data_IF_570225685354
#
_entry.id   IF_570225685354
#
_cell.length_a   1.000
_cell.length_b   1.000
_cell.length_c   1.000
_cell.angle_alpha   90.00
_cell.angle_beta   90.00
_cell.angle_gamma   90.00
#
_symmetry.space_group_name_H-M   'P 1'
#
loop_
_entity.id
_entity.type
_entity.pdbx_description
1 polymer ?
#
# COMPACT_ATOMS: atom_id res chain seq x y z
N UNK A 1 14.88 -39.45 -10.83
CA UNK A 1 15.98 -38.69 -10.67
C UNK A 1 16.62 -38.22 -9.37
N UNK A 2 16.90 -39.01 -7.98
CA UNK A 2 16.44 -37.96 -7.16
C UNK A 2 18.06 -37.69 -6.44
N UNK A 3 17.98 -36.18 -5.98
CA UNK A 3 19.26 -35.35 -5.74
C UNK A 3 18.81 -35.11 -4.43
N UNK A 4 20.10 -35.83 -3.50
CA UNK A 4 20.32 -35.40 -2.23
C UNK A 4 21.50 -34.48 -2.29
N UNK A 5 20.74 -33.31 -1.36
CA UNK A 5 21.56 -32.31 -1.19
C UNK A 5 21.81 -32.54 0.43
N UNK A 6 23.25 -32.38 0.68
CA UNK A 6 23.60 -32.58 1.94
C UNK A 6 24.28 -31.02 2.03
N UNK A 7 23.78 -30.77 3.26
CA UNK A 7 23.93 -29.22 3.83
C UNK A 7 24.83 -29.26 5.22
N UNK A 8 26.08 -29.00 5.12
CA UNK A 8 26.91 -29.40 6.70
C UNK A 8 26.85 -28.25 7.08
N UNK A 9 26.44 -27.86 8.71
CA UNK A 9 27.52 -27.36 9.81
C UNK A 9 28.50 -25.88 9.41
N UNK A 10 27.90 -25.04 10.19
CA UNK A 10 29.23 -24.53 11.27
C UNK A 10 28.22 -24.06 12.26
N UNK A 11 28.57 -24.30 13.52
CA UNK A 11 28.04 -23.74 14.92
C UNK A 11 29.49 -23.43 15.37
N UNK A 12 29.20 -21.87 15.69
CA UNK A 12 30.07 -20.98 16.72
C UNK A 12 29.12 -20.18 17.43
N UNK A 13 29.32 -20.14 18.84
CA UNK A 13 29.93 -20.52 19.96
C UNK A 13 30.91 -19.10 19.95
N UNK A 14 30.08 -18.60 21.24
CA UNK A 14 30.39 -16.95 21.55
C UNK A 14 29.71 -16.68 22.87
N UNK A 15 30.29 -17.30 24.04
CA UNK A 15 29.46 -17.32 25.39
C UNK A 15 30.14 -15.57 25.64
N UNK A 16 30.05 -14.65 26.16
CA UNK A 16 30.66 -13.24 26.67
C UNK A 16 29.45 -12.74 27.61
N UNK A 17 29.46 -13.54 29.54
CA UNK A 17 28.46 -12.67 30.53
C UNK A 17 29.38 -11.47 30.48
N UNK A 18 28.75 -10.21 30.84
CA UNK A 18 29.12 -9.21 30.75
C UNK A 18 28.72 -8.15 31.17
N UNK A 19 28.80 -7.93 33.05
CA UNK A 19 28.59 -6.93 33.76
C UNK A 19 27.09 -6.13 34.01
N UNK A 20 26.81 -6.55 34.97
CA UNK A 20 25.86 -5.65 36.17
C UNK A 20 26.47 -3.97 35.94
N UNK A 21 25.94 -2.70 35.90
CA UNK A 21 26.11 -1.75 36.27
C UNK A 21 24.96 -1.14 37.01
N UNK A 22 24.82 -0.49 38.22
CA UNK A 22 24.07 0.51 38.70
C UNK A 22 24.30 2.08 38.60
N UNK A 23 23.82 2.47 38.09
CA UNK A 23 24.66 3.69 37.64
C UNK A 23 22.97 4.80 37.43
N UNK A 24 22.55 4.97 38.61
CA UNK A 24 21.24 6.03 38.64
C UNK A 24 22.13 7.41 38.54
N UNK A 25 21.78 8.07 37.84
CA UNK A 25 22.23 9.25 37.79
C UNK A 25 20.87 9.63 37.32
N UNK A 26 20.16 10.81 38.38
CA UNK A 26 19.48 10.94 38.50
C UNK A 26 19.39 12.64 37.80
N UNK A 27 18.77 12.92 36.15
CA UNK A 27 18.72 14.19 35.73
C UNK A 27 17.58 14.89 35.98
N UNK A 28 18.15 16.16 36.44
CA UNK A 28 17.25 16.97 36.94
C UNK A 28 16.24 17.59 35.62
N UNK A 29 15.35 17.66 35.75
CA UNK A 29 14.11 18.10 34.97
C UNK A 29 14.51 19.36 35.07
N UNK A 30 14.87 19.77 33.86
CA UNK A 30 14.68 21.69 33.37
C UNK A 30 13.03 21.93 32.96
N UNK A 31 13.03 22.66 33.99
CA UNK A 31 11.28 23.08 33.79
C UNK A 31 11.34 23.85 32.29
N UNK A 32 10.65 23.69 31.51
CA UNK A 32 10.59 23.98 29.80
C UNK A 32 10.40 25.85 30.32
N UNK A 33 11.14 26.21 28.86
CA UNK A 33 10.90 27.93 28.76
C UNK A 33 9.55 27.98 28.55
N UNK A 34 9.10 29.68 28.56
CA UNK A 34 8.27 29.62 28.32
C UNK A 34 7.67 29.69 26.91
N UNK A 35 6.67 29.30 26.29
CA UNK A 35 6.11 29.09 24.84
C UNK A 35 6.36 30.54 24.05
N UNK A 36 6.73 31.28 22.83
CA UNK A 36 6.48 31.93 22.37
C UNK A 36 5.02 32.62 22.27
N UNK A 37 4.63 33.82 22.66
CA UNK A 37 3.17 34.45 22.11
C UNK A 37 2.86 34.39 20.73
N UNK A 38 1.85 33.96 20.13
CA UNK A 38 1.71 34.10 18.74
C UNK A 38 1.50 35.19 18.31
N UNK A 39 2.46 35.20 17.08
CA UNK A 39 2.32 36.30 15.90
C UNK A 39 1.42 36.86 15.63
N UNK A 40 1.07 38.16 15.18
CA UNK A 40 -0.45 38.35 14.54
C UNK A 40 -0.83 37.94 13.01
N UNK A 41 -1.96 37.59 13.12
CA UNK A 41 -2.45 37.35 11.76
C UNK A 41 -1.98 38.35 11.10
N UNK A 42 -1.78 37.67 9.52
CA UNK A 42 -1.45 38.42 8.18
C UNK A 42 -2.71 38.53 7.51
N UNK A 43 -3.69 39.72 7.84
CA UNK A 43 -4.89 39.70 6.76
C UNK A 43 -4.30 39.56 5.46
N UNK A 44 -5.11 38.52 4.89
CA UNK A 44 -4.63 38.33 3.28
C UNK A 44 -5.12 39.54 2.32
N UNK A 45 -4.36 39.91 1.26
CA UNK A 45 -4.60 41.01 0.33
C UNK A 45 -5.95 40.43 -0.61
N UNK A 46 -6.55 41.25 -1.33
CA UNK A 46 -7.76 40.76 -2.28
C UNK A 46 -7.42 40.51 -3.68
N UNK A 47 -8.10 38.86 -3.24
CA UNK A 47 -8.01 37.90 -4.72
C UNK A 47 -8.00 38.75 -6.06
N UNK A 48 -7.00 38.24 -7.07
CA UNK A 48 -7.12 39.16 -8.67
C UNK A 48 -8.52 38.60 -9.24
N UNK A 49 -9.20 38.86 -9.67
CA UNK A 49 -9.99 38.52 -10.84
C UNK A 49 -9.47 38.30 -12.04
N UNK A 50 -9.82 36.74 -12.15
CA UNK A 50 -9.17 36.17 -13.37
C UNK A 50 -10.27 36.10 -14.47
N UNK A 51 -10.50 37.08 -15.04
CA UNK A 51 -11.36 36.92 -16.45
C UNK A 51 -10.87 36.14 -17.32
N UNK A 52 -11.29 34.84 -17.37
CA UNK A 52 -10.90 33.98 -18.81
C UNK A 52 -12.00 33.37 -19.22
N UNK A 53 -11.73 34.08 -20.27
CA UNK A 53 -12.48 33.53 -21.93
C UNK A 53 -11.68 32.41 -22.61
N UNK A 54 -12.51 31.36 -21.73
CA UNK A 54 -12.44 29.73 -22.80
C UNK A 54 -13.47 29.51 -23.42
N UNK A 55 -13.83 30.20 -24.41
CA UNK A 55 -14.69 29.61 -25.33
C UNK A 55 -14.64 28.13 -26.50
N UNK A 56 -14.66 27.02 -25.39
CA UNK A 56 -13.94 26.06 -26.11
C UNK A 56 -15.34 24.59 -25.21
N UNK A 57 -16.10 25.44 -25.24
CA UNK A 57 -17.10 24.05 -24.82
C UNK A 57 -17.16 22.79 -25.64
N UNK A 58 -16.19 22.08 -26.09
CA UNK A 58 -16.68 21.05 -26.90
C UNK A 58 -17.68 20.37 -26.03
N UNK A 59 -18.84 20.25 -26.59
CA UNK A 59 -20.30 19.32 -25.95
C UNK A 59 -19.82 17.91 -25.56
N UNK A 60 -19.35 17.67 -24.61
CA UNK A 60 -18.85 16.02 -24.76
C UNK A 60 -19.64 15.66 -24.30
N UNK A 61 -20.62 14.88 -25.24
CA UNK A 61 -21.61 14.17 -24.36
C UNK A 61 -21.46 13.12 -24.11
N UNK A 62 -20.91 12.90 -23.02
CA UNK A 62 -20.52 11.74 -22.22
C UNK A 62 -21.51 11.15 -21.32
N UNK A 63 -22.20 10.19 -21.79
CA UNK A 63 -23.04 8.96 -20.52
C UNK A 63 -22.28 9.31 -19.34
N UNK A 64 -22.90 9.68 -18.46
CA UNK A 64 -22.01 9.48 -16.94
C UNK A 64 -21.54 8.57 -16.54
N UNK A 65 -20.30 8.52 -16.52
CA UNK A 65 -19.56 7.09 -16.43
C UNK A 65 -19.79 6.84 -15.15
N UNK A 66 -20.52 5.45 -15.08
CA UNK A 66 -21.10 5.25 -13.74
C UNK A 66 -19.71 4.52 -12.77
N UNK A 67 -19.63 4.96 -11.63
CA UNK A 67 -18.15 4.32 -10.63
C UNK A 67 -18.42 2.87 -10.96
N UNK A 68 -16.72 2.78 -11.40
CA UNK A 68 -15.98 1.20 -11.62
C UNK A 68 -16.66 0.53 -10.73
N UNK A 69 -17.60 -0.78 -10.54
CA UNK A 69 -17.99 -2.15 -9.92
C UNK A 69 -16.66 -2.14 -8.95
N UNK A 70 -16.67 -2.20 -7.52
CA UNK A 70 -15.91 -2.58 -6.72
C UNK A 70 -15.36 -4.35 -6.96
N UNK A 71 -16.15 -4.82 -7.65
CA UNK A 71 -16.07 -6.32 -8.18
C UNK A 71 -15.57 -6.03 -9.40
N UNK A 72 -14.59 -6.77 -9.93
CA UNK A 72 -14.78 -7.02 -11.30
C UNK A 72 -14.88 -8.66 -12.15
N UNK A 73 -15.58 -8.76 -13.11
CA UNK A 73 -16.10 -9.75 -13.77
C UNK A 73 -14.88 -10.96 -13.77
N UNK A 74 -13.80 -10.33 -13.99
CA UNK A 74 -12.41 -11.41 -14.12
C UNK A 74 -11.33 -11.23 -13.18
N UNK A 75 -10.66 -11.91 -12.77
CA UNK A 75 -9.30 -11.55 -12.44
C UNK A 75 -8.14 -11.67 -13.07
N UNK A 76 -6.93 -11.03 -12.50
CA UNK A 76 -5.40 -10.68 -13.62
C UNK A 76 -5.54 -12.64 -13.45
N UNK A 77 -4.68 -13.17 -14.86
CA UNK A 77 -4.27 -14.39 -15.02
C UNK A 77 -3.07 -14.99 -14.01
N UNK A 78 -3.27 -14.37 -12.48
CA UNK A 78 -2.47 -15.15 -11.89
C UNK A 78 -3.16 -16.21 -10.91
N UNK A 79 -2.13 -17.17 -10.82
CA UNK A 79 -2.56 -18.23 -9.47
C UNK A 79 -3.43 -17.85 -8.65
N UNK A 80 -4.09 -18.40 -7.70
CA UNK A 80 -4.49 -17.80 -6.68
C UNK A 80 -4.39 -18.91 -5.70
N UNK A 81 -3.53 -18.17 -4.42
CA UNK A 81 -3.29 -18.75 -3.52
C UNK A 81 -4.36 -19.88 -2.47
N UNK A 82 -4.54 -20.16 -1.67
CA UNK A 82 -5.45 -21.01 -0.94
C UNK A 82 -5.93 -19.86 0.01
N UNK A 83 -7.13 -20.23 0.06
CA UNK A 83 -8.30 -19.34 0.88
C UNK A 83 -7.60 -19.28 2.53
N UNK A 84 -7.98 -17.72 2.55
CA UNK A 84 -7.24 -17.21 3.64
C UNK A 84 -5.45 -17.03 3.58
N UNK A 85 -4.92 -16.82 2.76
CA UNK A 85 -3.46 -16.67 2.38
C UNK A 85 -3.25 -16.02 1.37
N UNK A 86 -1.82 -14.95 0.92
CA UNK A 86 -1.97 -14.03 0.13
C UNK A 86 -0.43 -14.68 -0.43
N UNK A 87 -0.12 -14.38 -2.03
CA UNK A 87 1.33 -14.14 -2.56
C UNK A 87 1.59 -13.22 -3.32
N UNK A 88 2.85 -12.60 -3.00
CA UNK A 88 2.76 -11.13 -3.58
C UNK A 88 4.52 -11.64 -4.26
N UNK A 89 4.51 -11.48 -5.46
CA UNK A 89 5.96 -11.53 -6.68
C UNK A 89 6.58 -10.00 -6.77
N UNK A 90 7.76 -9.84 -6.28
CA UNK A 90 8.36 -8.57 -6.50
C UNK A 90 9.28 -8.60 -7.23
N UNK A 91 10.00 -8.27 -8.38
CA UNK A 91 11.36 -8.45 -9.33
C UNK A 91 11.74 -9.80 -8.86
N UNK A 92 10.42 -11.09 -9.44
CA UNK A 92 10.96 -12.06 -9.29
C UNK A 92 10.87 -13.30 -8.44
N UNK A 93 11.04 -12.25 -7.11
CA UNK A 93 10.99 -12.89 -5.61
C UNK A 93 9.73 -13.32 -5.44
N UNK A 94 9.34 -14.22 -4.33
CA UNK A 94 7.77 -14.11 -4.36
C UNK A 94 8.02 -14.83 -2.57
N UNK A 95 6.98 -13.78 -2.20
CA UNK A 95 6.30 -13.78 -0.79
C UNK A 95 4.98 -14.43 -0.27
N UNK A 96 4.92 -15.41 0.48
CA UNK A 96 3.49 -16.20 0.71
C UNK A 96 3.49 -15.68 2.29
N UNK A 97 2.15 -15.71 2.39
CA UNK A 97 1.98 -15.02 3.66
C UNK A 97 0.55 -15.83 4.07
N UNK A 98 1.20 -16.65 4.84
CA UNK A 98 -0.02 -17.95 5.26
C UNK A 98 -0.71 -17.58 6.57
N UNK A 99 -1.08 -16.22 6.94
CA UNK A 99 -2.23 -15.22 7.67
C UNK A 99 -2.55 -14.16 7.33
N UNK A 100 -3.86 -13.65 6.92
CA UNK A 100 -4.07 -12.24 7.15
C UNK A 100 -4.72 -11.44 8.17
N UNK A 101 -4.67 -10.60 7.92
CA UNK A 101 -4.56 -9.74 9.10
C UNK A 101 -6.05 -9.29 8.95
N UNK A 102 -6.45 -8.42 7.76
CA UNK A 102 -7.76 -8.53 7.41
C UNK A 102 -7.90 -8.51 5.81
N UNK A 103 -8.66 -9.11 5.45
CA UNK A 103 -8.96 -9.61 4.31
C UNK A 103 -10.60 -9.52 3.93
N UNK A 104 -11.53 -8.85 3.11
CA UNK A 104 -12.36 -8.95 2.43
C UNK A 104 -13.05 -7.28 2.08
N UNK A 105 -14.26 -6.97 1.58
CA UNK A 105 -15.28 -6.10 1.35
C UNK A 105 -15.16 -5.20 2.30
N UNK A 106 -15.75 -3.98 2.39
CA UNK A 106 -16.39 -3.19 3.63
C UNK A 106 -17.26 -2.40 2.83
N UNK A 107 -18.67 -1.66 3.38
CA UNK A 107 -19.31 -0.29 2.61
C UNK A 107 -19.66 0.70 4.00
N UNK A 108 -19.36 1.99 4.02
CA UNK A 108 -19.45 2.57 4.80
C UNK A 108 -19.57 3.73 3.72
N UNK A 109 -21.09 4.24 3.98
CA UNK A 109 -21.88 5.35 3.44
C UNK A 109 -21.37 4.83 1.62
N UNK A 110 -21.31 5.74 1.09
CA UNK A 110 -20.96 6.30 -0.20
C UNK A 110 -19.57 5.34 -0.83
N UNK A 111 -18.88 4.76 0.12
CA UNK A 111 -17.69 3.97 0.11
C UNK A 111 -17.80 2.67 0.37
N UNK A 112 -16.95 2.16 -0.78
CA UNK A 112 -17.01 0.97 -1.09
C UNK A 112 -15.39 0.40 -0.86
N UNK A 113 -14.73 -0.76 -0.11
CA UNK A 113 -13.35 -1.08 -0.13
C UNK A 113 -13.36 -2.40 -0.05
N UNK A 114 -12.17 -2.96 -0.53
CA UNK A 114 -11.58 -4.22 -0.31
C UNK A 114 -10.16 -4.09 0.60
N UNK A 115 -9.77 -4.60 1.02
CA UNK A 115 -8.50 -4.34 2.29
C UNK A 115 -8.16 -6.29 2.21
N UNK A 116 -6.90 -6.38 1.90
CA UNK A 116 -5.97 -7.18 2.63
C UNK A 116 -4.83 -7.03 2.86
N UNK A 117 -4.53 -7.49 4.10
CA UNK A 117 -3.17 -7.31 4.83
C UNK A 117 -2.70 -8.46 5.27
N UNK A 118 -1.43 -8.42 5.51
CA UNK A 118 -0.95 -9.56 6.37
C UNK A 118 0.84 -9.22 6.63
N UNK A 119 1.20 -10.23 7.45
CA UNK A 119 2.45 -10.29 7.94
C UNK A 119 2.88 -11.91 7.86
N UNK A 120 4.30 -11.60 7.38
CA UNK A 120 5.22 -12.57 7.73
C UNK A 120 6.60 -12.14 8.25
N UNK A 121 7.57 -13.32 8.35
CA UNK A 121 8.96 -13.21 8.25
C UNK A 121 9.53 -13.29 7.56
N UNK A 122 10.66 -12.57 6.89
CA UNK A 122 12.47 -12.65 6.45
C UNK A 122 13.16 -13.80 6.56
N UNK A 123 14.43 -14.62 6.23
CA UNK A 123 14.65 -15.71 6.72
C UNK A 123 15.87 -14.83 7.39
N UNK A 124 16.00 -13.34 7.42
CA UNK A 124 17.09 -12.69 8.55
C UNK A 124 16.49 -12.03 10.03
N UNK A 125 14.94 -12.58 9.84
CA UNK A 125 14.23 -12.64 11.05
C UNK A 125 13.41 -11.12 11.26
N UNK A 126 13.59 -10.21 9.67
CA UNK A 126 12.66 -9.16 9.42
C UNK A 126 11.03 -9.51 9.02
N UNK A 127 10.36 -8.67 10.05
CA UNK A 127 9.25 -8.65 9.90
C UNK A 127 8.41 -7.96 8.36
N UNK A 128 7.71 -9.11 7.24
CA UNK A 128 7.09 -8.00 5.88
C UNK A 128 6.29 -8.14 6.37
N UNK A 129 5.89 -7.14 6.10
CA UNK A 129 4.32 -6.29 5.33
C UNK A 129 3.50 -6.18 4.20
N UNK A 130 2.65 -6.55 3.87
CA UNK A 130 1.81 -6.49 2.77
C UNK A 130 0.23 -5.79 2.78
N UNK A 131 0.19 -4.79 2.01
CA UNK A 131 -1.10 -4.15 1.59
C UNK A 131 -1.52 -4.28 0.57
N UNK A 132 -2.94 -4.49 0.20
CA UNK A 132 -3.74 -4.68 -0.94
C UNK A 132 -5.25 -3.94 -0.75
N UNK A 133 -4.66 -2.31 -1.18
CA UNK A 133 -6.27 -1.51 -1.00
C UNK A 133 -6.85 -1.39 -1.91
N UNK A 134 -8.59 -1.57 -2.35
CA UNK A 134 -8.94 -0.97 -3.18
C UNK A 134 -10.39 -0.07 -2.75
N UNK A 135 -10.48 1.50 -2.81
CA UNK A 135 -11.39 2.64 -2.81
C UNK A 135 -12.28 2.45 -3.76
N UNK A 136 -13.81 2.38 -3.75
CA UNK A 136 -14.47 3.00 -4.95
C UNK A 136 -15.28 4.13 -3.76
N UNK A 137 -15.65 4.92 -4.30
CA UNK A 137 -16.18 6.32 -4.14
C UNK A 137 -17.97 6.47 -4.85
N UNK A 138 -18.87 6.88 -4.38
CA UNK A 138 -20.07 6.97 -5.62
C UNK A 138 -19.98 8.76 -5.76
N UNK A 139 -19.99 8.23 -7.20
CA UNK A 139 -20.02 9.55 -8.21
C UNK A 139 -20.55 10.71 -7.07
N UNK A 140 -21.92 11.16 -6.73
CA UNK A 140 -22.50 11.36 -6.13
C UNK A 140 -21.90 12.40 -4.67
N UNK A 141 -21.43 11.23 -4.20
CA UNK A 141 -20.66 11.83 -3.13
C UNK A 141 -19.23 12.71 -3.01
N UNK A 142 -18.80 13.17 -4.43
CA UNK A 142 -17.51 13.49 -4.35
C UNK A 142 -18.10 15.30 -4.94
N UNK A 143 -16.95 16.32 -3.83
CA UNK A 143 -16.84 17.67 -4.65
C UNK A 143 -16.13 17.66 -6.17
N UNK A 144 -16.99 17.91 -6.87
CA UNK A 144 -16.38 17.97 -8.39
C UNK A 144 -14.46 18.33 -8.18
N UNK A 145 -13.78 17.11 -8.42
CA UNK A 145 -12.21 17.10 -8.65
C UNK A 145 -11.46 16.59 -7.46
N UNK A 146 -12.09 15.40 -6.96
CA UNK A 146 -11.65 14.51 -6.13
C UNK A 146 -11.70 13.23 -7.07
N UNK A 147 -10.76 12.62 -6.62
CA UNK A 147 -10.38 10.83 -6.70
C UNK A 147 -12.11 9.88 -6.79
N UNK A 148 -12.39 8.90 -7.56
CA UNK A 148 -13.62 8.41 -7.63
C UNK A 148 -13.02 7.08 -7.36
N UNK A 149 -12.37 6.79 -7.28
CA UNK A 149 -11.13 4.99 -7.29
C UNK A 149 -9.34 5.75 -6.78
N UNK A 150 -9.19 4.84 -5.52
CA UNK A 150 -8.10 4.56 -5.14
C UNK A 150 -7.79 2.81 -5.15
N UNK A 151 -6.37 2.92 -5.63
CA UNK A 151 -5.73 2.12 -5.79
C UNK A 151 -4.52 1.33 -4.78
N UNK A 152 -4.34 0.88 -4.02
CA UNK A 152 -2.78 1.40 -3.43
C UNK A 152 -2.56 -0.23 -2.85
N UNK A 153 -1.01 -0.38 -3.18
CA UNK A 153 -0.34 -1.65 -3.24
C UNK A 153 0.60 -1.45 -2.56
N UNK A 154 1.19 -2.29 -1.52
CA UNK A 154 2.44 -2.11 -0.60
C UNK A 154 3.16 -3.43 -0.47
N UNK A 155 4.35 -3.51 -0.24
CA UNK A 155 5.39 -4.35 0.32
C UNK A 155 6.29 -3.79 1.38
N UNK A 156 6.19 -3.67 2.68
CA UNK A 156 7.47 -2.87 3.47
C UNK A 156 7.94 -3.98 4.13
N UNK A 157 9.40 -3.77 4.58
CA UNK A 157 10.21 -4.68 5.70
C UNK A 157 10.36 -4.20 6.91
N UNK A 158 9.44 -4.20 7.92
CA UNK A 158 10.45 -3.71 9.41
C UNK A 158 11.15 -4.62 9.46
N UNK A 159 12.30 -3.53 10.26
CA UNK A 159 13.74 -4.34 10.72
C UNK A 159 13.43 -4.70 12.25
N UNK A 160 12.72 -4.30 12.79
CA UNK A 160 12.50 -4.44 14.41
C UNK A 160 11.08 -5.06 14.58
N UNK A 161 10.55 -5.54 15.38
CA UNK A 161 8.95 -5.45 15.42
C UNK A 161 8.56 -3.91 16.46
N UNK A 162 7.95 -3.40 16.23
CA UNK A 162 7.61 -1.80 16.61
C UNK A 162 8.43 -0.94 16.35
N UNK A 163 9.42 -1.01 15.71
CA UNK A 163 10.55 -0.17 14.61
C UNK A 163 9.76 1.10 14.07
N UNK A 164 10.85 1.20 13.25
CA UNK A 164 10.43 2.23 11.73
C UNK A 164 10.77 1.09 10.45
N UNK A 165 9.89 1.31 9.57
CA UNK A 165 10.14 0.77 8.40
C UNK A 165 11.46 1.10 7.42
N UNK A 166 11.70 -0.24 7.30
CA UNK A 166 13.53 -0.02 6.82
C UNK A 166 13.14 -0.13 5.57
N UNK A 167 12.28 -0.70 5.01
CA UNK A 167 12.33 -0.99 3.00
C UNK A 167 10.51 -0.59 2.81
N UNK A 168 10.13 0.39 1.76
CA UNK A 168 8.96 0.22 1.53
C UNK A 168 8.67 0.55 -0.13
N UNK A 169 8.30 -0.71 -0.87
CA UNK A 169 7.80 -0.84 -2.33
C UNK A 169 6.27 -0.08 -2.15
N UNK A 170 5.96 0.59 -3.24
CA UNK A 170 4.27 0.60 -3.07
C UNK A 170 4.07 1.48 -4.29
N UNK A 171 2.86 1.27 -4.69
CA UNK A 171 2.37 1.64 -5.98
C UNK A 171 1.16 2.28 -5.32
N UNK A 172 0.80 3.22 -5.66
CA UNK A 172 -0.75 4.37 -5.72
C UNK A 172 -0.88 4.51 -6.68
N UNK A 173 -2.31 4.40 -7.20
CA UNK A 173 -3.06 5.35 -8.12
C UNK A 173 -4.27 5.25 -7.73
N UNK A 174 -5.16 6.32 -8.61
CA UNK A 174 -6.45 7.21 -7.95
C UNK A 174 -6.88 7.68 -9.73
N UNK A 175 -8.01 7.16 -9.63
CA UNK A 175 -8.94 7.89 -11.11
C UNK A 175 -9.78 8.74 -10.69
N UNK A 176 -9.80 10.06 -11.34
CA UNK A 176 -10.58 11.29 -11.64
C UNK A 176 -11.90 10.64 -12.33
N UNK A 177 -12.31 9.61 -12.95
CA UNK A 177 -13.32 9.08 -13.71
C UNK A 177 -13.38 7.79 -13.70
N UNK A 178 -14.62 6.96 -13.50
CA UNK A 178 -14.63 5.58 -14.02
C UNK A 178 -14.37 4.81 -15.02
N UNK A 179 -13.20 3.99 -14.97
CA UNK A 179 -13.05 3.19 -16.39
C UNK A 179 -12.23 4.43 -17.30
N UNK A 180 -11.42 5.49 -16.85
CA UNK A 180 -10.54 6.10 -17.22
C UNK A 180 -9.22 4.96 -17.17
N UNK A 181 -8.70 5.03 -17.71
CA UNK A 181 -7.18 4.23 -17.91
C UNK A 181 -6.23 5.37 -16.72
N UNK A 182 -5.75 4.44 -15.71
CA UNK A 182 -5.16 4.72 -14.68
C UNK A 182 -3.54 5.58 -15.21
N UNK A 183 -3.23 7.03 -15.49
CA UNK A 183 -2.34 7.74 -15.26
C UNK A 183 -1.21 7.15 -14.76
N UNK A 184 -0.56 6.08 -14.70
CA UNK A 184 0.91 5.82 -14.25
C UNK A 184 1.50 5.84 -15.36
N UNK A 185 2.73 6.14 -15.11
CA UNK A 185 4.30 6.56 -15.90
C UNK A 185 4.39 5.28 -17.09
N UNK A 186 3.71 4.15 -17.18
CA UNK A 186 3.63 3.04 -18.34
C UNK A 186 2.11 2.91 -18.68
N UNK A 187 2.12 2.13 -19.83
CA UNK A 187 0.96 1.21 -20.79
C UNK A 187 0.23 0.57 -19.67
N UNK A 188 -0.70 1.11 -19.33
CA UNK A 188 -1.81 0.58 -18.83
C UNK A 188 -2.26 -0.56 -18.19
N UNK A 189 -2.05 -0.71 -17.28
CA UNK A 189 -2.22 -2.51 -16.31
C UNK A 189 -3.84 -1.72 -15.34
N UNK A 190 -4.82 -2.73 -15.50
CA UNK A 190 -5.68 -3.14 -14.18
C UNK A 190 -4.98 -2.99 -13.12
N UNK A 191 -5.55 -1.95 -12.23
CA UNK A 191 -5.20 -1.85 -11.07
C UNK A 191 -5.67 -2.59 -10.10
N UNK A 192 -6.21 -3.43 -9.26
CA UNK A 192 -6.11 -4.60 -7.96
C UNK A 192 -8.19 -4.81 -8.80
N UNK A 193 -8.40 -6.27 -9.11
CA UNK A 193 -9.20 -6.73 -9.61
C UNK A 193 -9.98 -7.52 -8.72
N UNK A 194 -10.86 -7.82 -8.11
CA UNK A 194 -11.52 -7.74 -6.98
C UNK A 194 -12.72 -8.74 -7.50
N UNK A 195 -13.56 -10.21 -6.84
CA UNK A 195 -14.15 -10.67 -7.52
C UNK A 195 -14.93 -11.52 -5.84
N UNK A 196 -15.73 -11.83 -5.89
CA UNK A 196 -16.95 -12.39 -4.95
C UNK A 196 -17.03 -13.82 -5.74
N UNK A 197 -16.79 -14.57 -5.55
CA UNK A 197 -17.63 -16.31 -6.21
C UNK A 197 -18.77 -16.79 -5.40
N UNK A 198 -19.63 -16.20 -4.15
CA UNK A 198 -20.42 -16.75 -3.32
C UNK A 198 -20.13 -17.23 -2.20
N UNK A 199 -19.31 -16.59 -1.66
CA UNK A 199 -18.79 -17.13 -0.52
C UNK A 199 -17.08 -17.52 -0.03
N UNK A 200 -16.44 -16.79 -1.60
CA UNK A 200 -14.34 -16.83 -1.27
C UNK A 200 -14.54 -15.35 -2.19
N UNK A 201 -13.70 -14.25 -1.13
CA UNK A 201 -13.67 -13.20 -1.99
C UNK A 201 -12.06 -13.20 -2.68
N UNK A 202 -11.28 -13.31 -3.50
CA UNK A 202 -10.09 -12.89 -4.33
C UNK A 202 -9.87 -11.78 -4.99
N UNK A 203 -8.94 -11.64 -4.36
CA UNK A 203 -8.25 -10.34 -5.55
C UNK A 203 -6.90 -10.62 -5.90
N UNK A 204 -6.24 -9.80 -7.13
CA UNK A 204 -5.20 -9.88 -7.65
C UNK A 204 -4.68 -8.45 -8.47
N UNK A 205 -3.41 -8.16 -8.57
CA UNK A 205 -3.04 -6.82 -9.28
C UNK A 205 -1.82 -7.10 -9.64
N UNK A 206 -1.80 -6.36 -10.90
CA UNK A 206 -0.18 -6.09 -11.03
C UNK A 206 -0.09 -4.51 -11.45
N UNK A 207 1.02 -3.95 -10.61
CA UNK A 207 1.51 -2.92 -10.85
C UNK A 207 3.48 -2.98 -10.93
N UNK A 208 3.69 -1.78 -11.65
CA UNK A 208 5.01 -1.62 -11.00
C UNK A 208 5.45 -0.78 -10.09
N UNK A 209 6.24 -1.41 -8.97
CA UNK A 209 6.09 -0.91 -7.82
C UNK A 209 7.47 0.01 -7.71
N UNK A 210 7.16 1.31 -6.96
CA UNK A 210 8.67 2.31 -6.80
C UNK A 210 9.09 1.79 -5.13
N UNK A 211 10.29 1.85 -5.08
CA UNK A 211 11.17 2.32 -4.05
C UNK A 211 10.86 3.51 -2.94
N UNK A 212 10.41 3.83 -2.34
CA UNK A 212 9.70 5.06 -1.66
C UNK A 212 11.38 5.67 -0.46
N UNK A 213 12.12 4.85 -0.40
CA UNK A 213 12.95 5.29 0.52
C UNK A 213 14.75 4.73 0.04
N UNK A 214 15.57 5.87 0.45
CA UNK A 214 16.93 6.04 0.08
C UNK A 214 18.16 4.69 0.58
N UNK A 215 17.81 3.93 1.29
CA UNK A 215 18.24 2.97 2.54
C UNK A 215 17.94 1.67 2.04
N UNK A 216 17.80 1.43 1.01
CA UNK A 216 18.01 -0.15 0.31
C UNK A 216 17.72 -0.80 -0.73
N UNK A 217 18.61 -1.58 -1.66
CA UNK A 217 17.85 -2.06 -3.20
C UNK A 217 16.94 -3.56 -2.86
N UNK A 218 17.00 -3.90 -1.65
CA UNK A 218 16.51 -4.94 -1.20
C UNK A 218 14.69 -5.39 -1.33
N UNK A 219 13.90 -4.56 -1.21
CA UNK A 219 12.68 -4.69 -2.04
C UNK A 219 12.75 -5.07 -3.68
N UNK A 220 13.60 -4.28 -4.16
CA UNK A 220 14.06 -4.21 -5.62
C UNK A 220 12.77 -3.36 -6.50
N UNK A 221 13.08 -2.73 -7.47
CA UNK A 221 12.04 -2.38 -8.22
C UNK A 221 11.55 -2.84 -9.29
N UNK A 222 10.32 -3.11 -9.28
CA UNK A 222 9.92 -3.63 -10.53
C UNK A 222 8.57 -4.10 -10.82
N UNK A 223 8.24 -4.96 -11.14
CA UNK A 223 6.37 -5.52 -11.71
C UNK A 223 6.14 -6.32 -10.55
N UNK A 224 5.28 -5.86 -9.73
CA UNK A 224 3.99 -6.47 -8.24
C UNK A 224 3.54 -7.27 -8.84
N UNK A 225 3.24 -8.72 -8.56
CA UNK A 225 2.19 -9.79 -8.69
C UNK A 225 1.55 -9.88 -7.12
N UNK A 226 0.27 -9.33 -7.20
CA UNK A 226 -0.48 -9.85 -5.59
C UNK A 226 -1.36 -10.96 -5.80
N UNK A 227 -1.70 -11.92 -5.34
CA UNK A 227 -2.73 -12.46 -5.31
C UNK A 227 -3.03 -13.08 -3.84
N UNK A 228 -4.09 -13.02 -3.46
CA UNK A 228 -5.05 -12.73 -2.34
C UNK A 228 -6.49 -13.79 -2.10
N UNK A 229 -6.45 -14.66 -1.59
CA UNK A 229 -7.88 -15.64 -1.37
C UNK A 229 -8.27 -15.17 0.11
N UNK A 230 -9.40 -14.87 0.44
CA UNK A 230 -10.04 -14.73 1.58
C UNK A 230 -11.39 -15.78 1.92
#
# INVERSE_FOLDING_TARGET
>A
MTAALVLGLAACGGDDAGTDGPGADAEAVAEPEPEPEPEPESESEPEPERESEAEGAGEVSGEPAEPATLLADELHPIELPEPGTARVTLAGETYVFERLGACGVSQIGERSSFTADGFGELPDGSDLYFSLNRLVFDVDSIPTGQDHEWDLMQLAVEQESGGGMSSNAWHDTARAMPGEPVRGDGDTLPVILVVDDGGEISATAVAEMRLSMSDLDRAGEGIGEFAVSC
#
